data_IF_514624093173
#
_entry.id   IF_514624093173
#
_cell.length_a   1.000
_cell.length_b   1.000
_cell.length_c   1.000
_cell.angle_alpha   90.00
_cell.angle_beta   90.00
_cell.angle_gamma   90.00
#
_symmetry.space_group_name_H-M   'P 1'
#
loop_
_entity.id
_entity.type
_entity.pdbx_description
1 polymer ?
#
# COMPACT_ATOMS: atom_id res chain seq x y z
N UNK A 1 3.88 -40.58 80.72
CA UNK A 1 4.33 -40.92 79.27
C UNK A 1 3.91 -39.60 78.28
N UNK A 2 4.45 -38.65 77.55
CA UNK A 2 4.30 -37.68 77.06
C UNK A 2 5.26 -37.61 75.53
N UNK A 3 5.12 -38.09 74.87
CA UNK A 3 6.35 -37.86 73.39
C UNK A 3 6.80 -36.77 73.13
N UNK A 4 8.51 -36.48 73.00
CA UNK A 4 8.84 -35.65 72.64
C UNK A 4 8.21 -35.14 71.15
N UNK A 5 7.68 -33.75 70.92
CA UNK A 5 7.27 -33.21 69.97
C UNK A 5 8.08 -33.08 68.65
N UNK A 6 8.68 -34.05 68.16
CA UNK A 6 9.49 -33.59 66.99
C UNK A 6 9.32 -33.06 65.89
N UNK A 7 8.19 -32.11 66.13
CA UNK A 7 7.97 -30.86 65.53
C UNK A 7 8.94 -29.58 65.58
N UNK A 8 9.32 -29.68 66.55
CA UNK A 8 10.72 -28.67 67.06
C UNK A 8 11.21 -28.64 66.85
N UNK A 9 11.98 -30.16 66.46
CA UNK A 9 13.55 -30.48 65.79
C UNK A 9 13.05 -30.29 64.50
N UNK A 10 12.32 -31.11 63.54
CA UNK A 10 11.62 -30.39 62.56
C UNK A 10 12.27 -28.86 61.55
N UNK A 11 11.24 -28.33 62.76
CA UNK A 11 11.40 -26.69 62.61
C UNK A 11 12.78 -26.45 62.32
N UNK A 12 13.53 -26.56 63.40
CA UNK A 12 15.29 -26.33 63.88
C UNK A 12 16.30 -26.59 62.82
N UNK A 13 16.14 -28.01 61.94
CA UNK A 13 16.89 -28.65 60.71
C UNK A 13 16.30 -27.97 59.30
N UNK A 14 15.13 -27.26 59.03
CA UNK A 14 14.76 -26.39 58.55
C UNK A 14 15.22 -25.25 58.55
N UNK A 15 15.37 -25.22 59.41
CA UNK A 15 16.22 -23.28 59.68
C UNK A 15 17.78 -23.40 59.76
N UNK A 16 18.30 -24.73 59.92
CA UNK A 16 19.75 -24.71 59.35
C UNK A 16 20.16 -25.06 58.21
N UNK A 17 19.34 -25.89 57.53
CA UNK A 17 19.56 -25.31 55.83
C UNK A 17 19.60 -24.67 55.25
N UNK A 18 19.19 -23.23 55.82
CA UNK A 18 18.59 -22.21 55.28
C UNK A 18 19.67 -21.05 55.83
N UNK A 19 20.87 -21.11 56.62
CA UNK A 19 22.03 -20.72 57.07
C UNK A 19 22.68 -20.45 55.61
N UNK A 20 22.69 -19.50 54.73
CA UNK A 20 23.80 -18.85 53.76
C UNK A 20 24.81 -18.49 54.90
N UNK A 21 26.06 -19.09 54.41
CA UNK A 21 27.20 -18.99 55.28
C UNK A 21 27.34 -17.39 55.02
N UNK A 22 27.70 -16.34 56.15
CA UNK A 22 27.59 -15.20 56.41
C UNK A 22 29.25 -15.19 55.60
N UNK A 23 29.34 -14.24 54.27
CA UNK A 23 30.11 -13.72 53.40
C UNK A 23 29.99 -13.88 52.43
N UNK A 24 29.08 -14.83 51.71
CA UNK A 24 29.35 -15.03 50.40
C UNK A 24 28.23 -14.14 49.68
N UNK A 25 29.29 -12.86 49.71
CA UNK A 25 28.35 -11.62 48.63
C UNK A 25 27.79 -12.57 47.43
N UNK A 26 26.79 -12.01 47.54
CA UNK A 26 25.63 -12.79 46.31
C UNK A 26 26.42 -11.88 45.10
N UNK A 27 27.01 -12.48 43.90
CA UNK A 27 27.23 -11.26 43.10
C UNK A 27 25.88 -11.32 42.29
N UNK A 28 25.60 -9.93 42.48
CA UNK A 28 24.40 -9.25 41.89
C UNK A 28 24.58 -9.17 40.62
N UNK A 29 25.67 -8.91 40.02
CA UNK A 29 26.21 -8.59 38.59
C UNK A 29 25.30 -9.30 37.95
N UNK A 30 25.63 -10.54 37.98
CA UNK A 30 25.37 -11.74 36.95
C UNK A 30 23.55 -11.73 36.74
N UNK A 31 22.50 -12.22 37.63
CA UNK A 31 21.36 -11.57 37.59
C UNK A 31 20.89 -9.77 37.22
N UNK A 32 21.70 -9.12 37.06
CA UNK A 32 21.09 -7.46 36.88
C UNK A 32 21.58 -7.66 35.46
N UNK A 33 22.56 -8.12 34.58
CA UNK A 33 22.67 -7.94 33.35
C UNK A 33 21.81 -8.52 32.69
N UNK A 34 21.68 -9.80 33.22
CA UNK A 34 20.51 -11.16 32.69
C UNK A 34 19.20 -10.04 32.53
N UNK A 35 19.18 -9.59 33.24
CA UNK A 35 17.86 -8.63 33.69
C UNK A 35 18.16 -7.56 32.66
N UNK A 36 18.84 -6.83 32.48
CA UNK A 36 19.35 -6.11 31.55
C UNK A 36 18.79 -6.67 30.01
N UNK A 37 19.18 -7.40 29.65
CA UNK A 37 19.06 -8.25 28.34
C UNK A 37 17.52 -8.53 27.95
N UNK A 38 17.46 -8.88 29.03
CA UNK A 38 15.41 -9.18 29.00
C UNK A 38 14.93 -7.88 28.95
N UNK A 39 15.18 -6.85 29.38
CA UNK A 39 14.71 -5.67 28.95
C UNK A 39 15.19 -5.29 27.97
N UNK A 40 16.35 -5.31 27.43
CA UNK A 40 16.32 -4.51 25.82
C UNK A 40 15.77 -5.63 25.02
N UNK A 41 15.59 -6.59 24.79
CA UNK A 41 15.20 -7.44 24.50
C UNK A 41 13.85 -7.69 23.88
N UNK A 42 12.57 -6.96 25.24
CA UNK A 42 11.40 -6.46 25.14
C UNK A 42 11.27 -4.93 25.12
N UNK A 43 12.00 -4.16 25.35
CA UNK A 43 12.14 -2.93 24.54
C UNK A 43 12.35 -2.91 23.02
N UNK A 44 13.35 -4.04 22.40
CA UNK A 44 13.72 -3.62 20.84
C UNK A 44 12.45 -4.55 20.22
N UNK A 45 11.70 -5.83 20.66
CA UNK A 45 10.44 -6.26 20.51
C UNK A 45 9.09 -5.20 20.86
N UNK A 46 9.22 -4.64 21.62
CA UNK A 46 7.90 -3.91 21.88
C UNK A 46 8.32 -2.30 20.53
N UNK A 47 9.33 -1.83 20.25
CA UNK A 47 9.98 -1.33 19.49
C UNK A 47 9.48 -1.52 17.68
N UNK A 48 10.36 -2.63 17.50
CA UNK A 48 9.82 -3.30 16.68
C UNK A 48 8.54 -3.80 16.52
N UNK A 49 7.60 -3.95 17.01
CA UNK A 49 6.45 -3.70 17.06
C UNK A 49 5.30 -2.29 16.78
N UNK A 50 5.61 -1.17 17.43
CA UNK A 50 5.55 -0.27 17.39
C UNK A 50 5.48 0.40 16.05
N UNK A 51 6.25 -0.34 15.08
CA UNK A 51 6.87 0.43 13.86
C UNK A 51 6.34 -0.90 13.14
N UNK A 52 5.80 -1.72 13.45
CA UNK A 52 4.50 -2.55 12.74
C UNK A 52 3.07 -1.73 12.60
N UNK A 53 2.90 -1.30 14.05
CA UNK A 53 1.58 -0.50 14.16
C UNK A 53 1.25 1.28 13.87
N UNK A 54 2.58 1.94 13.87
CA UNK A 54 2.88 2.75 13.12
C UNK A 54 2.70 3.24 11.91
N UNK A 55 2.73 1.42 11.07
CA UNK A 55 2.30 1.37 9.89
C UNK A 55 1.18 1.71 9.32
N UNK A 56 0.07 2.01 10.19
CA UNK A 56 -0.81 2.40 9.58
C UNK A 56 -0.60 3.99 9.70
N UNK A 57 -0.01 3.71 8.48
CA UNK A 57 -0.09 5.02 7.21
C UNK A 57 -1.34 5.72 7.52
N UNK A 58 -1.16 6.76 6.72
CA UNK A 58 -2.11 7.79 6.80
C UNK A 58 -3.01 6.97 5.89
N UNK A 59 -4.56 7.41 5.92
CA UNK A 59 -5.01 6.51 5.23
C UNK A 59 -5.99 7.49 4.55
N UNK A 60 -6.27 7.44 2.95
CA UNK A 60 -7.21 8.38 2.06
C UNK A 60 -8.63 8.30 2.86
N UNK A 61 -8.87 10.17 2.88
CA UNK A 61 -10.22 10.40 3.46
C UNK A 61 -11.25 10.46 2.16
N UNK A 62 -12.56 10.07 2.30
CA UNK A 62 -13.35 10.69 1.32
C UNK A 62 -13.51 12.30 0.51
N UNK A 63 -13.71 12.18 -0.26
CA UNK A 63 -13.25 13.62 -0.70
C UNK A 63 -12.39 14.91 -0.04
N UNK A 64 -11.22 14.55 0.18
CA UNK A 64 -10.64 15.48 1.30
C UNK A 64 -9.27 15.08 0.41
N UNK A 65 -8.70 13.91 0.41
CA UNK A 65 -7.23 13.96 0.09
C UNK A 65 -7.35 13.08 -1.85
N UNK A 66 -6.55 13.60 -2.14
CA UNK A 66 -5.87 13.34 -4.00
C UNK A 66 -4.39 12.61 -3.68
N UNK A 67 -4.37 11.44 -3.32
CA UNK A 67 -2.97 11.14 -3.79
C UNK A 67 -2.84 10.47 -5.20
N UNK A 68 -0.60 10.54 -5.00
CA UNK A 68 -0.84 9.38 -6.30
C UNK A 68 0.29 8.78 -6.24
N UNK A 69 0.14 7.47 -6.53
CA UNK A 69 1.30 6.34 -6.16
C UNK A 69 1.81 5.70 -7.62
N UNK A 70 2.93 5.56 -7.64
CA UNK A 70 3.72 5.09 -9.01
C UNK A 70 3.22 3.75 -9.24
N UNK A 71 2.88 3.12 -10.18
CA UNK A 71 2.51 2.02 -11.04
C UNK A 71 3.95 1.31 -11.97
N UNK A 72 3.97 -0.10 -11.67
CA UNK A 72 4.20 -0.87 -12.77
C UNK A 72 3.89 -2.24 -12.85
N UNK A 73 3.89 -3.09 -14.38
CA UNK A 73 3.64 -3.55 -14.36
C UNK A 73 5.19 -4.66 -15.10
N UNK A 74 5.16 -5.40 -13.85
CA UNK A 74 6.66 -5.92 -15.01
C UNK A 74 6.53 -7.55 -14.77
N UNK A 75 6.56 -8.54 -16.33
CA UNK A 75 6.63 -9.39 -16.99
C UNK A 75 7.80 -10.02 -17.56
N UNK A 76 8.71 -10.60 -16.36
CA UNK A 76 9.96 -11.32 -16.92
C UNK A 76 10.95 -10.36 -16.86
N UNK A 77 10.67 -9.26 -16.24
CA UNK A 77 12.03 -8.03 -16.28
C UNK A 77 11.75 -7.21 -17.12
N UNK A 78 10.75 -6.94 -17.57
CA UNK A 78 10.07 -6.21 -18.88
C UNK A 78 8.80 -5.72 -18.01
N UNK A 79 8.90 -4.61 -18.06
CA UNK A 79 7.67 -3.47 -18.08
C UNK A 79 6.91 -3.48 -18.82
N UNK A 80 5.58 -3.67 -18.49
CA UNK A 80 4.29 -3.81 -19.47
C UNK A 80 3.85 -1.60 -19.84
N UNK A 81 3.13 -1.88 -20.83
CA UNK A 81 2.17 -0.33 -21.00
C UNK A 81 1.59 -0.10 -19.73
N UNK A 82 1.32 0.76 -19.41
CA UNK A 82 0.68 1.69 -18.73
C UNK A 82 -0.62 1.23 -18.53
N UNK A 83 -1.76 0.61 -17.70
CA UNK A 83 -2.67 0.20 -17.79
C UNK A 83 -4.24 1.29 -18.30
N UNK A 84 -5.37 1.17 -18.70
CA UNK A 84 -6.21 2.27 -18.46
C UNK A 84 -7.35 1.34 -18.24
N UNK A 85 -8.52 2.22 -17.78
CA UNK A 85 -9.28 2.00 -17.22
C UNK A 85 -10.33 1.17 -17.93
N UNK A 86 -10.77 -0.02 -17.59
CA UNK A 86 -11.61 -0.91 -18.38
C UNK A 86 -13.35 -0.27 -18.10
N UNK A 87 -13.31 0.52 -17.29
CA UNK A 87 -14.81 0.69 -16.69
C UNK A 87 -14.75 1.93 -16.21
N UNK A 88 -16.11 2.73 -15.85
CA UNK A 88 -16.27 4.11 -14.96
C UNK A 88 -16.03 4.07 -13.82
N UNK A 89 -15.37 4.90 -13.04
CA UNK A 89 -15.06 5.28 -11.85
C UNK A 89 -15.80 4.42 -11.16
N UNK A 90 -16.10 4.11 -10.03
CA UNK A 90 -17.28 4.12 -9.28
C UNK A 90 -16.53 4.14 -7.64
N UNK A 91 -15.03 4.24 -7.64
CA UNK A 91 -14.29 4.39 -6.23
C UNK A 91 -13.46 5.44 -6.21
N UNK A 92 -13.09 6.40 -6.74
CA UNK A 92 -11.85 6.94 -6.99
C UNK A 92 -10.86 7.00 -7.29
N UNK A 93 -10.37 5.29 -7.36
CA UNK A 93 -8.95 5.08 -7.24
C UNK A 93 -9.09 4.52 -8.72
N UNK A 94 -8.23 5.23 -9.80
CA UNK A 94 -8.28 5.07 -10.89
C UNK A 94 -6.42 5.51 -11.63
N UNK A 95 -6.39 4.52 -13.11
CA UNK A 95 -5.47 4.53 -13.17
C UNK A 95 -5.24 5.90 -14.50
N UNK A 96 -4.09 6.75 -14.27
CA UNK A 96 -3.59 7.59 -14.75
C UNK A 96 -2.83 7.68 -16.27
N UNK A 97 -2.73 8.03 -17.27
CA UNK A 97 -2.32 7.58 -18.62
C UNK A 97 -0.55 7.87 -18.18
N UNK A 98 0.20 8.56 -17.65
CA UNK A 98 1.20 8.45 -16.64
C UNK A 98 1.49 7.81 -16.09
N UNK A 99 1.07 6.71 -15.57
CA UNK A 99 1.25 5.19 -14.90
C UNK A 99 1.34 5.27 -13.49
N UNK A 100 0.49 6.31 -13.23
CA UNK A 100 0.19 6.09 -12.08
C UNK A 100 -1.07 5.87 -11.80
N UNK A 101 -1.73 5.51 -10.12
CA UNK A 101 -2.74 5.38 -9.04
C UNK A 101 -3.11 6.89 -8.93
N UNK A 102 -4.26 7.57 -9.23
CA UNK A 102 -4.91 8.26 -8.68
C UNK A 102 -5.66 7.80 -7.35
N UNK A 103 -5.28 8.32 -6.29
CA UNK A 103 -6.16 7.82 -5.14
C UNK A 103 -6.92 9.02 -4.56
N UNK A 104 -8.59 8.84 -5.09
CA UNK A 104 -9.35 10.02 -4.45
C UNK A 104 -10.36 9.74 -4.12
N UNK A 105 -10.88 8.83 -3.10
CA UNK A 105 -12.13 8.18 -3.21
C UNK A 105 -13.21 9.35 -2.89
N UNK A 106 -13.97 8.90 -3.46
CA UNK A 106 -15.51 9.79 -2.81
C UNK A 106 -16.43 8.89 -2.57
N UNK A 107 -15.95 7.05 -1.95
CA UNK A 107 -17.29 6.68 -0.84
C UNK A 107 -16.41 6.08 0.00
N UNK A 108 -16.81 5.84 1.21
CA UNK A 108 -16.22 5.06 2.35
C UNK A 108 -15.72 3.96 2.26
N UNK A 109 -16.23 2.97 1.31
CA UNK A 109 -15.52 1.93 0.66
C UNK A 109 -14.21 1.81 -0.19
N UNK A 110 -13.79 2.92 -0.29
CA UNK A 110 -12.68 2.86 -0.99
C UNK A 110 -11.52 4.07 -0.43
N UNK A 111 -11.95 4.40 0.85
CA UNK A 111 -10.77 5.24 1.95
C UNK A 111 -10.57 4.06 3.04
N UNK A 112 -9.73 4.80 3.61
CA UNK A 112 -8.84 4.39 4.98
C UNK A 112 -8.49 3.13 4.72
N UNK A 113 -8.92 2.14 5.42
CA UNK A 113 -8.49 0.66 5.58
C UNK A 113 -9.51 -0.11 4.68
N UNK A 114 -9.63 0.44 3.65
CA UNK A 114 -10.69 -0.07 2.48
C UNK A 114 -10.39 0.42 1.34
N UNK A 115 -9.18 0.96 1.57
CA UNK A 115 -8.13 1.82 0.30
C UNK A 115 -7.07 0.95 -0.26
N UNK A 116 -7.57 -0.02 -1.33
CA UNK A 116 -6.47 -1.22 -0.88
C UNK A 116 -6.56 -1.78 -2.81
N UNK A 117 -5.31 -2.56 -3.03
CA UNK A 117 -5.08 -2.37 -4.24
C UNK A 117 -5.92 -3.22 -5.23
N UNK A 118 -6.46 -3.92 -4.60
CA UNK A 118 -7.42 -5.03 -5.01
C UNK A 118 -8.21 -3.77 -6.51
N UNK A 119 -8.88 -2.60 -5.39
CA UNK A 119 -10.63 -2.05 -6.02
C UNK A 119 -9.38 -0.97 -7.27
N UNK A 120 -7.79 -0.64 -6.96
CA UNK A 120 -7.05 -0.49 -8.56
C UNK A 120 -6.94 -1.81 -9.38
N UNK A 121 -6.62 -2.57 -8.99
CA UNK A 121 -6.60 -3.89 -10.01
C UNK A 121 -7.85 -4.38 -10.70
N UNK A 122 -9.26 -4.18 -9.89
CA UNK A 122 -10.53 -4.04 -10.80
C UNK A 122 -10.54 -3.53 -11.78
N UNK A 123 -10.25 -1.63 -11.48
CA UNK A 123 -10.37 -0.92 -12.44
C UNK A 123 -9.80 -1.16 -13.48
N UNK A 124 -8.23 -1.90 -13.97
CA UNK A 124 -7.49 -2.32 -15.34
C UNK A 124 -7.58 -3.38 -15.49
N UNK A 125 -8.99 -4.35 -14.62
CA UNK A 125 -8.87 -5.68 -15.09
C UNK A 125 -8.23 -6.81 -14.85
N UNK A 126 -7.35 -5.99 -13.95
CA UNK A 126 -5.96 -7.19 -13.63
C UNK A 126 -6.54 -7.83 -12.42
N UNK A 127 -6.47 -9.53 -12.24
CA UNK A 127 -7.17 -10.07 -10.90
C UNK A 127 -5.35 -10.66 -10.70
N UNK A 128 -5.33 -10.37 -9.03
CA UNK A 128 -4.43 -11.01 -8.29
C UNK A 128 -4.79 -11.85 -7.00
N UNK A 129 -4.08 -12.74 -7.18
CA UNK A 129 -4.25 -13.71 -5.95
C UNK A 129 -2.63 -14.49 -5.62
N UNK A 130 -3.12 -15.71 -4.53
CA UNK A 130 -1.80 -15.56 -4.09
C UNK A 130 -0.88 -16.81 -5.48
N UNK A 131 -0.19 -16.26 -5.79
CA UNK A 131 0.74 -16.82 -6.73
C UNK A 131 0.07 -17.24 -7.85
N UNK A 132 -0.54 -16.28 -8.52
CA UNK A 132 -1.59 -16.23 -9.77
C UNK A 132 -2.15 -14.54 -10.08
N UNK A 133 -1.30 -14.02 -11.36
CA UNK A 133 -1.61 -12.89 -12.01
C UNK A 133 -2.53 -13.35 -13.28
N UNK A 134 -3.54 -12.60 -13.47
CA UNK A 134 -4.36 -12.79 -14.98
C UNK A 134 -4.33 -11.48 -15.40
N UNK A 135 -4.06 -10.65 -16.44
CA UNK A 135 -4.33 -9.71 -16.98
C UNK A 135 -5.54 -9.09 -17.11
N UNK A 136 -5.79 -8.44 -17.98
CA UNK A 136 -7.28 -7.65 -18.31
C UNK A 136 -7.09 -8.44 -20.11
N UNK A 137 -6.21 -8.68 -20.79
CA UNK A 137 -5.79 -9.43 -21.71
C UNK A 137 -6.69 -11.08 -21.70
N UNK A 138 -6.40 -11.35 -20.54
CA UNK A 138 -7.31 -12.77 -20.45
C UNK A 138 -6.19 -14.16 -19.94
N UNK A 139 -4.46 -13.21 -20.17
CA UNK A 139 -3.52 -13.90 -20.13
C UNK A 139 -3.15 -13.85 -18.49
N UNK A 140 -2.81 -16.09 -18.10
CA UNK A 140 -2.37 -15.76 -16.50
C UNK A 140 -0.97 -16.61 -16.77
N UNK A 141 -0.73 -15.71 -15.38
CA UNK A 141 0.77 -16.41 -15.11
C UNK A 141 0.43 -16.86 -13.55
N UNK A 142 1.15 -17.63 -13.29
CA UNK A 142 1.14 -18.90 -11.94
C UNK A 142 2.73 -19.16 -11.60
N UNK A 143 2.79 -19.21 -10.39
CA UNK A 143 4.04 -19.70 -10.20
C UNK A 143 4.24 -21.25 -10.43
N UNK A 144 5.33 -20.69 -10.62
CA UNK A 144 6.05 -22.33 -11.39
C UNK A 144 6.37 -22.34 -12.99
N UNK A 145 5.39 -21.28 -13.69
CA UNK A 145 5.43 -21.02 -14.64
C UNK A 145 7.05 -20.53 -15.42
N UNK A 146 7.21 -21.01 -16.80
CA UNK A 146 9.01 -20.69 -17.04
C UNK A 146 8.40 -18.84 -17.81
N UNK A 147 9.24 -18.38 -16.99
CA UNK A 147 9.58 -16.74 -17.19
C UNK A 147 10.62 -16.75 -17.73
N UNK A 148 11.29 -16.16 -19.39
CA UNK A 148 12.08 -15.95 -19.99
C UNK A 148 12.47 -14.48 -19.84
N UNK A 149 13.60 -14.39 -19.16
CA UNK A 149 13.99 -12.76 -18.94
C UNK A 149 14.56 -12.44 -20.07
N UNK A 150 15.13 -10.99 -20.30
CA UNK A 150 15.63 -10.03 -21.47
C UNK A 150 17.22 -10.96 -21.62
N UNK A 151 17.67 -10.61 -20.47
CA UNK A 151 18.96 -11.72 -20.62
C UNK A 151 18.72 -13.28 -21.25
N UNK A 152 17.81 -13.23 -21.45
CA UNK A 152 17.64 -14.87 -22.44
C UNK A 152 17.52 -16.13 -21.49
N UNK A 153 17.53 -16.10 -19.76
CA UNK A 153 17.84 -17.26 -18.83
C UNK A 153 16.39 -16.95 -18.90
N UNK A 154 16.14 -18.35 -18.77
CA UNK A 154 14.86 -19.31 -18.48
C UNK A 154 14.88 -19.57 -16.88
N UNK A 155 13.45 -19.82 -16.23
CA UNK A 155 13.79 -19.93 -15.06
C UNK A 155 12.11 -19.79 -14.85
N UNK A 156 11.87 -20.65 -13.31
CA UNK A 156 10.07 -20.26 -13.17
C UNK A 156 10.51 -19.43 -12.22
N UNK A 157 8.97 -19.16 -12.88
CA UNK A 157 8.44 -17.42 -12.41
C UNK A 157 7.67 -17.66 -11.02
N UNK A 158 7.57 -16.31 -10.46
CA UNK A 158 7.04 -16.10 -9.13
C UNK A 158 6.06 -14.63 -9.40
N UNK A 159 4.36 -14.42 -9.37
CA UNK A 159 4.26 -13.65 -8.58
C UNK A 159 4.27 -13.01 -7.36
N UNK A 160 4.64 -11.65 -7.64
CA UNK A 160 5.04 -10.92 -6.55
C UNK A 160 4.31 -9.36 -6.06
N UNK A 161 4.64 -8.76 -5.26
CA UNK A 161 4.47 -7.38 -5.70
C UNK A 161 5.07 -6.87 -4.84
N UNK A 162 6.08 -5.59 -5.10
CA UNK A 162 7.35 -4.90 -4.68
C UNK A 162 6.28 -3.78 -4.34
N UNK A 163 6.73 -3.15 -2.96
CA UNK A 163 5.94 -1.62 -2.32
C UNK A 163 7.53 -1.11 -1.85
N UNK A 164 7.49 0.29 -2.38
CA UNK A 164 8.68 0.80 -1.80
C UNK A 164 7.66 2.15 -1.00
N UNK A 165 8.37 3.28 -0.12
CA UNK A 165 8.15 4.05 0.67
C UNK A 165 8.26 5.72 -0.50
N UNK A 166 7.47 6.23 0.02
CA UNK A 166 7.29 7.53 -0.90
C UNK A 166 8.78 7.85 -0.85
N UNK A 167 8.99 8.91 -2.07
CA UNK A 167 10.52 9.22 -2.34
C UNK A 167 11.58 8.12 -2.36
N UNK A 168 11.37 7.26 -2.98
CA UNK A 168 12.15 5.62 -3.38
C UNK A 168 13.21 6.25 -4.35
N UNK A 169 14.55 5.39 -4.13
CA UNK A 169 15.65 5.84 -5.17
C UNK A 169 16.08 4.40 -5.52
N UNK A 170 16.85 3.78 -6.11
CA UNK A 170 17.41 2.61 -6.31
C UNK A 170 18.23 2.64 -5.48
N UNK A 171 18.73 3.15 -4.45
CA UNK A 171 19.34 2.48 -3.23
C UNK A 171 18.08 1.77 -2.25
N UNK A 172 16.81 2.58 -2.63
CA UNK A 172 15.72 2.03 -1.35
C UNK A 172 15.20 0.51 -1.69
N UNK A 173 15.22 -0.34 -0.82
CA UNK A 173 14.51 -1.87 -1.05
C UNK A 173 12.94 -1.65 -0.40
N UNK A 174 12.23 -2.73 -1.49
CA UNK A 174 10.90 -2.40 -1.74
C UNK A 174 10.55 -3.48 -0.16
N UNK A 175 9.21 -3.45 0.20
CA UNK A 175 8.57 -4.53 0.60
C UNK A 175 8.17 -5.63 -0.12
N UNK A 176 7.97 -6.72 0.13
CA UNK A 176 8.15 -7.83 -1.16
C UNK A 176 6.96 -8.37 -0.56
N UNK A 177 5.61 -8.43 -1.19
CA UNK A 177 4.40 -9.23 -0.71
C UNK A 177 4.29 -10.25 -1.71
N UNK A 178 3.99 -11.73 -1.04
CA UNK A 178 3.51 -12.35 -2.11
C UNK A 178 2.15 -13.40 -1.44
N UNK A 179 1.75 -12.08 -1.01
CA UNK A 179 0.53 -13.08 -0.36
C UNK A 179 -0.52 -11.78 0.49
N UNK A 180 -2.05 -11.91 -0.23
CA UNK A 180 -3.17 -10.87 0.22
C UNK A 180 -2.93 -9.68 -1.11
N UNK A 181 -2.39 -10.10 -2.01
CA UNK A 181 -1.78 -8.67 -2.74
C UNK A 181 -3.12 -7.89 -3.28
N UNK A 182 -4.53 -8.15 -3.66
CA UNK A 182 -5.72 -7.46 -3.53
C UNK A 182 -5.80 -6.60 -2.29
N UNK A 183 -5.71 -7.00 -1.21
CA UNK A 183 -5.45 -6.38 0.33
C UNK A 183 -4.61 -5.43 0.88
N UNK A 184 -3.87 -5.21 -0.22
CA UNK A 184 -2.53 -4.80 0.53
C UNK A 184 -3.22 -2.91 0.17
N UNK A 185 -2.76 -2.22 0.94
CA UNK A 185 -3.44 -0.59 1.29
C UNK A 185 -2.76 0.28 1.29
N UNK A 186 -3.35 1.35 0.32
CA UNK A 186 -2.71 2.09 0.13
C UNK A 186 -2.06 3.14 1.83
N UNK A 187 -1.37 3.42 2.02
CA UNK A 187 -0.72 4.09 3.48
C UNK A 187 0.03 5.09 2.78
N UNK A 188 0.38 5.49 2.49
CA UNK A 188 1.06 6.95 2.00
C UNK A 188 0.95 7.60 0.67
N UNK A 189 1.09 8.93 0.65
CA UNK A 189 0.77 9.40 -0.92
C UNK A 189 2.04 9.46 -0.95
N UNK A 190 2.32 8.97 -2.21
CA UNK A 190 3.56 8.65 -2.98
C UNK A 190 4.66 7.64 -2.99
N UNK A 191 3.76 6.59 -2.40
CA UNK A 191 4.06 5.13 -2.08
C UNK A 191 4.48 4.43 -4.35
N UNK A 192 4.96 3.67 -4.20
CA UNK A 192 5.00 3.30 -5.26
C UNK A 192 4.69 1.30 -6.05
N UNK A 193 4.12 1.10 -6.61
CA UNK A 193 4.02 -0.30 -6.61
C UNK A 193 4.20 -1.35 -8.14
N UNK A 194 4.79 -2.18 -7.74
CA UNK A 194 5.26 -3.09 -9.28
C UNK A 194 4.79 -4.49 -8.54
N UNK A 195 3.93 -4.90 -9.54
CA UNK A 195 3.37 -6.22 -9.77
C UNK A 195 4.35 -6.07 -10.29
N UNK A 196 4.77 -8.09 -10.27
CA UNK A 196 5.65 -8.45 -10.62
C UNK A 196 5.51 -10.23 -11.22
N UNK A 197 5.55 -11.11 -12.08
CA UNK A 197 5.90 -12.08 -12.52
C UNK A 197 7.34 -11.92 -13.25
N UNK A 198 8.33 -12.75 -11.96
CA UNK A 198 9.47 -12.43 -11.92
C UNK A 198 10.32 -14.06 -12.11
N UNK A 199 11.50 -14.35 -12.05
CA UNK A 199 12.36 -15.46 -11.52
C UNK A 199 12.40 -15.18 -10.23
N UNK A 200 12.13 -16.00 -9.30
CA UNK A 200 12.86 -16.02 -7.95
C UNK A 200 13.80 -15.69 -7.43
N UNK A 201 14.59 -14.50 -6.57
CA UNK A 201 15.31 -13.75 -6.64
C UNK A 201 16.04 -12.62 -7.55
N UNK A 202 15.19 -12.49 -8.20
CA UNK A 202 14.93 -11.09 -9.54
C UNK A 202 15.49 -10.05 -8.33
N UNK A 203 16.52 -8.91 -8.55
CA UNK A 203 16.16 -7.80 -8.00
C UNK A 203 14.93 -6.32 -8.51
N UNK A 204 14.12 -5.76 -7.49
CA UNK A 204 13.10 -5.64 -7.82
C UNK A 204 14.14 -4.35 -8.47
N UNK A 205 13.12 -3.47 -9.83
CA UNK A 205 13.32 -2.35 -10.14
C UNK A 205 12.18 -1.32 -9.65
N UNK A 206 12.55 0.40 -9.69
CA UNK A 206 11.66 0.94 -9.75
C UNK A 206 10.52 1.29 -10.89
N UNK A 207 9.77 1.56 -10.18
CA UNK A 207 8.62 1.52 -11.73
C UNK A 207 8.80 2.55 -12.93
N UNK A 208 8.97 2.57 -13.84
CA UNK A 208 9.02 4.05 -14.85
C UNK A 208 8.03 4.94 -14.53
N UNK A 209 6.93 4.62 -14.06
CA UNK A 209 6.43 5.93 -13.70
C UNK A 209 6.53 6.89 -12.52
N UNK A 210 8.02 6.09 -11.43
CA UNK A 210 8.00 7.19 -10.57
C UNK A 210 8.35 9.02 -11.10
N UNK A 211 8.93 8.56 -11.88
CA UNK A 211 9.42 9.85 -12.90
C UNK A 211 7.97 10.77 -13.12
N UNK A 212 7.42 10.26 -13.68
CA UNK A 212 5.66 11.40 -13.25
C UNK A 212 5.46 11.67 -12.30
N UNK A 213 5.56 10.70 -11.33
CA UNK A 213 5.25 10.96 -9.78
C UNK A 213 6.02 12.19 -8.86
N UNK A 214 7.22 12.18 -9.29
CA UNK A 214 7.88 13.33 -9.13
C UNK A 214 7.18 14.65 -9.54
N UNK A 215 7.08 14.48 -10.70
CA UNK A 215 6.37 15.69 -11.40
C UNK A 215 5.15 16.36 -10.54
N UNK A 216 3.92 15.36 -10.39
CA UNK A 216 3.02 15.80 -9.56
C UNK A 216 3.07 16.65 -8.31
N UNK A 217 4.26 15.99 -7.55
CA UNK A 217 4.44 16.31 -6.26
C UNK A 217 4.91 17.92 -6.83
N UNK A 218 5.76 18.37 -7.67
CA UNK A 218 5.65 19.68 -7.75
C UNK A 218 4.40 20.38 -8.33
N UNK A 219 3.50 20.22 -8.47
CA UNK A 219 2.37 21.20 -8.79
C UNK A 219 2.10 21.48 -7.40
N UNK A 220 1.91 22.96 -6.52
CA UNK A 220 0.88 22.89 -5.16
C UNK A 220 -0.55 23.15 -6.34
N UNK A 221 -1.03 22.43 -5.62
CA UNK A 221 -2.56 22.04 -5.66
C UNK A 221 -2.85 23.77 -5.60
N UNK A 222 -3.61 24.11 -6.71
CA UNK A 222 -3.80 25.67 -6.83
C UNK A 222 -5.19 25.61 -6.33
N UNK A 223 -5.94 26.18 -5.17
CA UNK A 223 -6.87 26.60 -5.20
C UNK A 223 -7.73 27.22 -6.03
N UNK A 224 -8.85 26.28 -7.17
CA UNK A 224 -9.24 27.18 -8.11
C UNK A 224 -10.71 27.28 -7.54
N UNK A 225 -10.60 28.66 -6.96
CA UNK A 225 -12.14 29.07 -6.44
C UNK A 225 -12.44 29.37 -7.75
N UNK A 226 -13.39 28.60 -7.66
CA UNK A 226 -14.96 28.99 -8.63
C UNK A 226 -15.53 30.18 -8.51
N UNK A 227 -15.14 31.17 -9.38
CA UNK A 227 -15.85 32.47 -9.08
C UNK A 227 -17.28 32.08 -9.52
N UNK A 228 -18.32 32.99 -9.25
CA UNK A 228 -19.75 32.30 -9.31
C UNK A 228 -20.07 33.03 -10.81
N UNK A 229 -20.66 32.59 -11.47
CA UNK A 229 -20.98 33.12 -12.99
C UNK A 229 -21.93 34.18 -12.82
N UNK A 230 -21.72 35.31 -12.97
CA UNK A 230 -22.56 36.38 -12.71
C UNK A 230 -23.80 36.07 -13.86
N UNK A 231 -24.87 36.29 -13.52
CA UNK A 231 -26.33 35.85 -14.00
C UNK A 231 -26.59 37.18 -14.34
N UNK A 232 -26.51 37.34 -16.13
CA UNK A 232 -27.09 37.73 -16.99
C UNK A 232 -28.50 38.38 -17.40
N UNK A 233 -29.40 39.37 -16.57
CA UNK A 233 -30.27 39.39 -16.59
C UNK A 233 -30.70 40.55 -18.09
N UNK A 234 -31.46 39.13 -18.98
CA UNK A 234 -31.55 39.71 -20.05
C UNK A 234 -33.18 40.83 -19.89
N UNK A 235 -33.40 42.17 -20.42
CA UNK A 235 -34.36 43.11 -20.13
C UNK A 235 -34.90 42.72 -21.57
N UNK A 236 -36.36 42.71 -21.78
CA UNK A 236 -37.06 42.79 -22.80
C UNK A 236 -37.63 44.03 -23.27
N UNK A 237 -37.28 44.43 -24.37
CA UNK A 237 -38.42 45.61 -24.97
C UNK A 237 -38.45 45.59 -26.34
N UNK A 238 -39.57 45.33 -26.70
CA UNK A 238 -40.02 45.87 -27.71
C UNK A 238 -39.54 46.50 -29.25
N UNK A 239 -40.16 45.99 -30.58
CA UNK A 239 -40.71 46.99 -31.37
C UNK A 239 -39.70 46.36 -33.09
N UNK A 240 -40.79 46.18 -33.73
CA UNK A 240 -40.72 46.44 -35.30
C UNK A 240 -40.18 45.45 -36.19
N UNK A 241 -40.95 45.30 -36.62
CA UNK A 241 -41.59 44.52 -38.08
C UNK A 241 -40.69 43.77 -38.90
N UNK A 242 -41.23 42.74 -39.90
CA UNK A 242 -40.84 42.48 -41.11
C UNK A 242 -40.99 40.86 -41.32
N UNK A 243 -42.36 40.75 -41.84
CA UNK A 243 -42.39 39.27 -42.85
C UNK A 243 -41.51 38.05 -43.10
N UNK A 244 -42.68 37.05 -42.75
CA UNK A 244 -42.82 36.03 -43.27
C UNK A 244 -41.28 35.02 -44.05
N UNK A 245 -40.69 33.93 -43.29
CA UNK A 245 -41.23 32.50 -44.16
C UNK A 245 -40.36 31.19 -44.03
N UNK A 246 -40.99 30.20 -43.91
CA UNK A 246 -40.81 28.70 -43.87
C UNK A 246 -39.11 28.65 -44.62
N UNK A 247 -38.41 27.43 -44.19
CA UNK A 247 -37.58 27.11 -44.66
C UNK A 247 -37.29 25.52 -43.74
N UNK A 248 -38.56 24.63 -43.50
CA UNK A 248 -37.34 22.97 -43.12
C UNK A 248 -36.03 23.02 -44.65
N UNK A 249 -35.26 22.32 -43.33
CA UNK A 249 -34.70 21.25 -44.33
C UNK A 249 -33.62 20.02 -43.80
N UNK A 250 -33.51 18.81 -43.18
CA UNK A 250 -33.02 17.54 -42.99
C UNK A 250 -31.89 17.43 -43.15
N UNK A 251 -31.05 17.03 -42.10
CA UNK A 251 -29.77 16.58 -42.40
C UNK A 251 -29.88 14.88 -43.27
N UNK A 252 -28.21 15.27 -43.83
CA UNK A 252 -27.55 14.08 -44.68
C UNK A 252 -26.40 13.52 -44.32
N UNK A 253 -25.63 12.59 -44.30
CA UNK A 253 -24.74 12.18 -43.84
C UNK A 253 -23.77 11.78 -45.06
N UNK A 254 -22.48 12.05 -45.02
CA UNK A 254 -21.63 11.61 -45.64
C UNK A 254 -20.15 11.22 -45.29
N UNK A 255 -19.68 10.24 -44.97
CA UNK A 255 -17.77 10.19 -45.14
C UNK A 255 -17.31 9.21 -43.94
#
# INVERSE_FOLDING_TARGET
MGKASSSKKIKRVQQAGVSRAPGQRRNLGFPALVLGIIVLGLAMVFYARSQIVEKVGEAPVVDQDKWYSAYGLDICGVYQDNPVAIGPDETGITPTTDGLIQIAPFVESAAGKNAQFGLFAEQIGLKLSNGELTLATGKTYKNGDNCKTEDGKESEGEVVMYVWPPQATDATKPETVTTDLDSQRFTEDGQAFVVAFVPKGTEPKLPPSLESLQNTSHTPATPTTATPAEATTTTIAEGGSGTVEESTTTTVAGG
#
